data_IF_665868778945
#
_entry.id   IF_665868778945
#
_cell.length_a   1.000
_cell.length_b   1.000
_cell.length_c   1.000
_cell.angle_alpha   90.00
_cell.angle_beta   90.00
_cell.angle_gamma   90.00
#
_symmetry.space_group_name_H-M   'P 1'
#
loop_
_entity.id
_entity.type
_entity.pdbx_description
1 polymer ?
#
# COMPACT_ATOMS: atom_id res chain seq x y z
N UNK A 1 60.82 3.68 8.38
CA UNK A 1 60.44 5.01 7.91
C UNK A 1 59.48 5.10 7.05
N UNK A 2 60.34 4.42 5.29
CA UNK A 2 59.39 4.76 4.30
C UNK A 2 58.37 3.76 4.33
N UNK A 3 58.38 2.38 4.81
CA UNK A 3 57.28 1.91 4.48
C UNK A 3 56.01 1.94 5.41
N UNK A 4 56.46 3.05 6.50
CA UNK A 4 55.17 3.47 7.61
C UNK A 4 54.27 4.71 6.54
N UNK A 5 55.56 5.65 5.67
CA UNK A 5 55.16 6.59 4.77
C UNK A 5 54.13 5.87 3.68
N UNK A 6 54.92 5.10 3.14
CA UNK A 6 53.73 4.50 1.65
C UNK A 6 52.89 3.92 2.47
N UNK A 7 52.65 3.49 3.57
CA UNK A 7 51.48 3.14 4.14
C UNK A 7 50.25 3.69 4.10
N UNK A 8 50.80 4.79 4.73
CA UNK A 8 49.98 5.90 4.71
C UNK A 8 49.03 6.41 3.70
N UNK A 9 50.02 6.68 2.59
CA UNK A 9 49.58 7.15 1.47
C UNK A 9 48.62 6.31 0.97
N UNK A 10 48.55 4.81 1.08
CA UNK A 10 48.25 3.35 0.89
C UNK A 10 46.71 3.51 1.34
N UNK A 11 46.82 3.45 3.01
CA UNK A 11 45.34 3.99 3.49
C UNK A 11 44.61 4.58 3.20
N UNK A 12 45.34 5.98 3.10
CA UNK A 12 43.92 7.33 2.55
C UNK A 12 43.81 7.15 0.78
N UNK A 13 44.48 6.50 0.00
CA UNK A 13 44.19 6.25 -0.81
C UNK A 13 42.95 5.11 -1.48
N UNK A 14 43.37 4.14 -0.45
CA UNK A 14 42.29 2.69 -0.35
C UNK A 14 41.02 3.72 0.64
N UNK A 15 41.28 4.45 1.87
CA UNK A 15 39.88 4.93 2.36
C UNK A 15 39.34 6.35 1.14
N UNK A 16 39.57 6.34 0.27
CA UNK A 16 39.64 7.62 -0.85
C UNK A 16 38.52 6.78 -2.04
N UNK A 17 38.88 5.51 -2.43
CA UNK A 17 38.44 4.70 -3.02
C UNK A 17 38.03 4.11 -2.86
N UNK A 18 37.24 3.59 -1.88
CA UNK A 18 35.97 2.97 -0.78
C UNK A 18 34.85 3.89 -0.76
N UNK A 19 35.55 5.15 -0.51
CA UNK A 19 34.09 5.67 -0.45
C UNK A 19 33.73 6.32 -1.57
N UNK A 20 34.82 6.62 -2.51
CA UNK A 20 34.09 6.33 -4.26
C UNK A 20 32.79 5.13 -4.60
N UNK A 21 33.36 4.06 -4.10
CA UNK A 21 32.71 2.79 -4.60
C UNK A 21 31.36 2.70 -3.67
N UNK A 22 31.16 3.29 -2.30
CA UNK A 22 30.21 3.66 -1.64
C UNK A 22 29.57 4.43 -2.52
N UNK A 23 29.94 5.64 -3.03
CA UNK A 23 28.51 6.88 -3.49
C UNK A 23 27.88 6.35 -4.95
N UNK A 24 29.20 5.42 -5.58
CA UNK A 24 28.25 5.07 -6.72
C UNK A 24 26.95 4.16 -6.61
N UNK A 25 27.30 3.22 -5.48
CA UNK A 25 26.50 2.46 -4.97
C UNK A 25 24.80 3.16 -4.47
N UNK A 26 25.00 4.35 -3.92
CA UNK A 26 24.04 5.01 -3.66
C UNK A 26 23.28 6.02 -4.45
N UNK A 27 24.17 6.04 -5.96
CA UNK A 27 22.89 6.84 -7.07
C UNK A 27 22.17 5.74 -8.25
N UNK A 28 21.75 4.66 -7.19
CA UNK A 28 21.10 3.60 -7.83
C UNK A 28 19.81 3.17 -6.90
N UNK A 29 18.74 3.49 -7.22
CA UNK A 29 18.02 2.38 -6.32
C UNK A 29 17.97 1.41 -5.95
N UNK A 30 18.33 0.17 -7.29
CA UNK A 30 18.46 -0.79 -6.61
C UNK A 30 19.51 -1.10 -5.28
N UNK A 31 21.39 -0.37 -5.11
CA UNK A 31 21.87 -0.42 -4.29
C UNK A 31 21.49 0.58 -3.28
N UNK A 32 21.15 1.44 -3.32
CA UNK A 32 21.20 2.45 -1.92
C UNK A 32 20.33 1.88 -0.99
N UNK A 33 21.33 2.35 -0.10
CA UNK A 33 20.82 1.97 1.36
C UNK A 33 20.42 2.98 2.04
N UNK A 34 19.69 2.78 3.82
CA UNK A 34 19.36 3.61 4.53
C UNK A 34 18.99 4.68 4.04
N UNK A 35 19.40 6.10 4.51
CA UNK A 35 19.09 7.60 3.90
C UNK A 35 19.16 8.25 2.92
N UNK A 36 20.08 7.03 2.18
CA UNK A 36 20.15 7.54 0.48
C UNK A 36 18.55 7.42 -0.33
N UNK A 37 18.42 5.70 0.27
CA UNK A 37 16.87 5.10 -0.27
C UNK A 37 15.89 5.98 -0.11
N UNK A 38 16.21 6.83 1.36
CA UNK A 38 14.77 7.67 1.94
C UNK A 38 15.11 9.01 0.71
N UNK A 39 16.20 9.69 0.81
CA UNK A 39 16.13 10.59 0.06
C UNK A 39 15.59 10.14 -1.49
N UNK A 40 15.82 9.53 -2.01
CA UNK A 40 15.34 8.77 -3.29
C UNK A 40 13.87 9.04 -3.28
N UNK A 41 13.62 8.11 -1.91
CA UNK A 41 12.07 8.33 -2.11
C UNK A 41 11.49 9.50 -2.47
N UNK A 42 12.17 10.80 -1.32
CA UNK A 42 11.64 11.72 -1.77
C UNK A 42 11.66 12.68 -2.49
N UNK A 43 12.89 12.51 -3.47
CA UNK A 43 13.24 12.95 -4.87
C UNK A 43 11.41 12.61 -5.84
N UNK A 44 11.25 11.37 -5.91
CA UNK A 44 9.51 10.53 -6.66
C UNK A 44 9.06 11.10 -6.42
N UNK A 45 8.73 10.65 -4.77
CA UNK A 45 7.36 10.97 -4.08
C UNK A 45 7.17 11.94 -3.49
N UNK A 46 8.21 12.86 -2.52
CA UNK A 46 8.02 13.80 -1.31
C UNK A 46 7.24 12.95 -0.16
N UNK A 47 6.50 13.77 0.58
CA UNK A 47 5.66 13.06 1.60
C UNK A 47 5.16 12.13 1.31
N UNK A 48 4.44 11.61 0.17
CA UNK A 48 4.32 10.63 -0.18
C UNK A 48 3.87 9.45 -0.29
N UNK A 49 5.41 9.09 0.01
CA UNK A 49 5.69 7.71 0.22
C UNK A 49 7.03 7.85 1.44
N UNK A 50 6.51 7.68 2.70
CA UNK A 50 7.74 7.37 3.81
C UNK A 50 8.06 6.21 4.28
N UNK A 51 9.34 5.54 4.81
CA UNK A 51 9.66 4.76 5.30
C UNK A 51 8.92 4.33 6.85
N UNK A 52 8.20 3.31 6.58
CA UNK A 52 7.86 2.60 7.92
C UNK A 52 8.63 2.44 8.96
N UNK A 53 8.14 2.99 10.15
CA UNK A 53 8.66 2.66 11.39
C UNK A 53 9.85 1.35 11.50
N UNK A 54 11.10 1.06 11.32
CA UNK A 54 11.46 -0.62 11.15
C UNK A 54 11.52 -1.29 10.05
N UNK A 55 11.41 -0.22 9.13
CA UNK A 55 11.25 -1.42 7.33
C UNK A 55 12.30 -1.49 6.86
N UNK A 56 12.79 -2.22 6.32
CA UNK A 56 14.65 -3.18 5.62
C UNK A 56 14.10 -2.19 4.83
N UNK A 57 15.39 -1.99 4.22
CA UNK A 57 15.69 -1.74 2.91
C UNK A 57 14.94 -2.28 2.00
N UNK A 58 15.35 -3.67 1.68
CA UNK A 58 14.36 -4.29 1.04
C UNK A 58 12.67 -4.53 0.59
N UNK A 59 12.35 -4.02 1.92
CA UNK A 59 11.71 -3.79 1.74
C UNK A 59 10.53 -2.43 1.37
N UNK A 60 11.25 -1.50 1.82
CA UNK A 60 10.93 -0.11 1.21
C UNK A 60 11.34 0.12 -0.25
N UNK A 61 12.60 -0.80 -0.79
CA UNK A 61 13.22 0.09 -2.04
C UNK A 61 11.84 -0.95 -3.11
N UNK A 62 10.93 -2.33 -2.99
CA UNK A 62 10.12 -3.04 -3.25
C UNK A 62 8.93 -2.08 -3.51
N UNK A 63 8.61 -1.21 -2.60
CA UNK A 63 7.38 -0.19 -2.47
C UNK A 63 7.20 0.73 -2.91
N UNK A 64 8.61 0.93 -3.40
CA UNK A 64 9.52 2.56 -4.17
C UNK A 64 9.39 2.08 -5.81
N UNK A 65 9.58 0.89 -5.66
CA UNK A 65 9.47 0.78 -7.55
C UNK A 65 8.14 0.17 -7.82
N UNK A 66 7.38 -0.79 -7.03
CA UNK A 66 6.30 -1.05 -6.84
C UNK A 66 5.31 0.21 -7.21
N UNK A 67 5.43 1.67 -6.68
CA UNK A 67 4.67 3.24 -7.03
C UNK A 67 5.54 3.67 -7.77
N UNK A 68 6.34 3.61 -8.35
CA UNK A 68 7.44 3.90 -9.61
C UNK A 68 6.15 3.45 -10.93
N UNK A 69 5.75 2.09 -10.76
CA UNK A 69 5.26 1.26 -12.17
C UNK A 69 4.20 0.87 -11.99
N UNK A 70 3.25 1.51 -10.83
CA UNK A 70 1.74 1.69 -10.35
C UNK A 70 1.06 1.87 -11.69
N UNK A 71 0.37 1.41 -11.85
CA UNK A 71 -0.59 1.45 -13.32
C UNK A 71 -2.04 2.35 -12.81
N UNK A 72 -2.17 3.40 -13.19
CA UNK A 72 -3.18 4.32 -13.30
C UNK A 72 -3.93 4.31 -14.07
N UNK A 73 -5.34 5.07 -13.84
CA UNK A 73 -6.11 5.45 -14.15
C UNK A 73 -7.33 4.52 -15.30
N UNK A 74 -7.20 3.47 -14.56
CA UNK A 74 -7.93 2.30 -14.92
C UNK A 74 -8.44 1.32 -13.71
N UNK A 75 -9.73 0.38 -14.26
CA UNK A 75 -10.37 -0.44 -13.29
C UNK A 75 -9.12 -1.01 -12.49
N UNK A 76 -8.17 -1.63 -13.10
CA UNK A 76 -7.45 -2.49 -12.51
C UNK A 76 -6.63 -1.82 -11.46
N UNK A 77 -6.42 -0.61 -11.86
CA UNK A 77 -5.47 0.39 -10.90
C UNK A 77 -6.28 0.45 -9.73
N UNK A 78 -7.40 0.58 -9.49
CA UNK A 78 -8.19 0.62 -8.51
C UNK A 78 -8.26 -0.84 -8.01
N UNK A 79 -8.60 -1.88 -8.73
CA UNK A 79 -8.53 -3.15 -7.80
C UNK A 79 -7.38 -3.41 -7.14
N UNK A 80 -6.24 -3.33 -7.62
CA UNK A 80 -4.80 -3.64 -7.49
C UNK A 80 -4.80 -2.80 -6.02
N UNK A 81 -4.65 -1.03 -6.66
CA UNK A 81 -4.53 -0.16 -5.16
C UNK A 81 -5.44 -0.69 -3.99
N UNK A 82 -6.27 -1.76 -4.20
CA UNK A 82 -7.09 -1.94 -2.45
C UNK A 82 -7.11 -3.10 -2.28
N UNK A 83 -6.64 -4.02 -3.41
CA UNK A 83 -6.51 -5.23 -3.10
C UNK A 83 -4.54 -5.24 -2.14
N UNK A 84 -4.40 -4.76 -2.77
CA UNK A 84 -2.58 -4.41 -2.10
C UNK A 84 -3.15 -3.71 -0.77
N UNK A 85 -3.83 -3.41 -0.49
CA UNK A 85 -3.81 -2.56 0.75
C UNK A 85 -4.68 -3.16 1.68
N UNK A 86 -5.56 -4.14 1.24
CA UNK A 86 -6.71 -4.61 2.17
C UNK A 86 -6.74 -6.03 2.27
N UNK A 87 -6.24 -7.06 1.46
CA UNK A 87 -5.41 -8.11 1.08
C UNK A 87 -7.46 -8.63 0.26
N UNK A 88 -8.25 -7.82 -0.32
CA UNK A 88 -9.62 -7.72 -0.65
C UNK A 88 -9.90 -6.99 -1.60
N UNK A 89 -10.04 -8.01 -3.00
CA UNK A 89 -10.92 -7.17 -4.29
C UNK A 89 -11.79 -6.10 -4.22
N UNK A 90 -12.17 -5.21 -4.64
CA UNK A 90 -12.88 -4.20 -4.17
C UNK A 90 -14.25 -4.62 -5.26
N UNK A 91 -15.91 -4.55 -5.20
CA UNK A 91 -16.71 -4.53 -6.34
C UNK A 91 -16.59 -3.20 -7.03
N UNK A 92 -16.23 -3.18 -8.06
CA UNK A 92 -16.32 -1.99 -9.08
C UNK A 92 -17.57 -2.53 -10.30
N UNK A 93 -18.16 -1.00 -10.14
CA UNK A 93 -19.60 -0.44 -11.25
C UNK A 93 -19.11 0.45 -12.00
N UNK A 94 -18.95 0.23 -13.24
CA UNK A 94 -19.22 1.66 -14.34
C UNK A 94 -20.46 1.71 -15.06
N UNK A 95 -21.38 3.17 -14.73
CA UNK A 95 -22.87 2.39 -15.43
C UNK A 95 -22.65 2.86 -16.80
N UNK A 96 -21.45 2.47 -16.87
CA UNK A 96 -21.97 2.85 -19.23
C UNK A 96 -21.04 1.88 -19.73
N UNK A 97 -20.59 0.54 -18.49
CA UNK A 97 -20.16 -0.39 -19.06
C UNK A 97 -21.15 -1.85 -19.34
N UNK A 98 -21.52 -1.83 -20.40
CA UNK A 98 -22.49 -3.28 -20.27
C UNK A 98 -21.67 -4.68 -19.51
N UNK A 99 -20.40 -4.88 -19.21
CA UNK A 99 -20.04 -6.07 -18.31
C UNK A 99 -20.63 -5.82 -17.21
N UNK A 100 -20.76 -4.80 -16.78
CA UNK A 100 -21.08 -4.33 -15.56
C UNK A 100 -22.73 -4.03 -15.41
N UNK A 101 -23.33 -4.34 -16.10
CA UNK A 101 -24.32 -3.34 -16.09
C UNK A 101 -26.06 -4.56 -16.93
N UNK A 102 -25.60 -5.17 -17.53
CA UNK A 102 -25.96 -6.06 -18.62
C UNK A 102 -26.27 -5.92 -19.54
N UNK A 103 -26.54 -6.83 -20.90
CA UNK A 103 -26.89 -6.53 -22.08
C UNK A 103 -27.78 -7.67 -22.59
N UNK A 104 -28.33 -7.16 -23.48
CA UNK A 104 -29.23 -8.40 -24.62
C UNK A 104 -28.54 -9.54 -24.60
N UNK A 105 -29.22 -10.73 -24.15
CA UNK A 105 -28.30 -12.18 -24.33
C UNK A 105 -26.99 -12.46 -23.24
N UNK A 106 -26.79 -11.11 -22.28
CA UNK A 106 -25.48 -11.28 -21.82
C UNK A 106 -25.84 -12.19 -20.38
N UNK A 107 -24.79 -12.91 -20.54
CA UNK A 107 -24.88 -14.10 -18.91
C UNK A 107 -24.72 -13.31 -17.59
N UNK A 108 -25.01 -11.69 -17.45
CA UNK A 108 -24.67 -10.88 -16.36
C UNK A 108 -25.85 -10.66 -16.34
N UNK A 109 -27.21 -10.67 -17.00
CA UNK A 109 -28.05 -9.97 -17.06
C UNK A 109 -29.33 -10.50 -15.94
N UNK A 110 -29.99 -9.77 -14.97
CA UNK A 110 -31.36 -10.50 -14.78
C UNK A 110 -31.93 -9.24 -13.43
N UNK A 111 -33.55 -9.20 -13.73
CA UNK A 111 -33.79 -8.58 -12.76
C UNK A 111 -33.94 -9.04 -11.31
N UNK A 112 -33.36 -8.57 -10.55
CA UNK A 112 -33.15 -8.93 -8.73
C UNK A 112 -31.78 -10.32 -8.70
N UNK A 113 -31.01 -10.75 -10.15
CA UNK A 113 -30.24 -11.67 -10.41
C UNK A 113 -28.95 -11.40 -10.43
N UNK A 114 -28.97 -10.52 -12.04
CA UNK A 114 -27.31 -10.22 -11.43
C UNK A 114 -27.31 -9.13 -12.85
N UNK A 115 -26.09 -8.11 -12.53
CA UNK A 115 -25.38 -7.11 -13.09
C UNK A 115 -26.25 -5.75 -12.00
N UNK A 116 -25.59 -4.87 -12.20
CA UNK A 116 -26.27 -3.44 -11.56
C UNK A 116 -27.13 -2.66 -12.87
N UNK A 117 -27.45 -2.20 -12.10
CA UNK A 117 -28.32 -0.82 -13.15
C UNK A 117 -27.16 0.17 -13.75
N UNK A 118 -27.44 0.38 -15.05
CA UNK A 118 -26.68 1.36 -15.63
C UNK A 118 -26.97 2.90 -16.29
N UNK A 119 -26.51 3.58 -16.30
CA UNK A 119 -27.35 5.09 -16.90
C UNK A 119 -26.19 5.71 -17.96
N UNK A 120 -26.33 5.83 -18.90
CA UNK A 120 -25.68 6.85 -20.07
C UNK A 120 -25.65 8.15 -19.11
N UNK A 121 -26.63 8.48 -18.40
CA UNK A 121 -26.06 10.15 -18.22
C UNK A 121 -25.53 10.06 -16.74
N UNK A 122 -24.63 9.30 -16.19
CA UNK A 122 -23.99 9.44 -15.31
C UNK A 122 -22.65 9.20 -16.01
N UNK A 123 -21.85 9.82 -17.21
CA UNK A 123 -20.19 9.94 -17.95
C UNK A 123 -19.26 9.92 -16.83
N UNK A 124 -18.58 9.60 -16.82
CA UNK A 124 -17.24 9.95 -15.97
C UNK A 124 -16.89 9.38 -14.46
N UNK A 125 -18.36 8.53 -13.90
CA UNK A 125 -18.60 7.99 -12.55
C UNK A 125 -18.61 6.64 -12.71
N UNK A 126 -18.18 5.88 -11.39
CA UNK A 126 -18.14 4.40 -11.27
C UNK A 126 -18.82 4.74 -9.44
N UNK A 127 -18.89 3.63 -9.01
CA UNK A 127 -19.04 3.13 -7.98
C UNK A 127 -18.03 1.70 -7.62
N UNK A 128 -18.01 2.19 -6.29
CA UNK A 128 -16.62 1.04 -5.65
C UNK A 128 -17.33 0.61 -4.11
N UNK A 129 -17.50 -0.56 -4.06
CA UNK A 129 -17.86 -1.59 -2.59
C UNK A 129 -16.32 -1.51 -2.51
N UNK A 130 -15.49 -0.71 -1.93
CA UNK A 130 -14.58 -0.88 -0.83
C UNK A 130 -14.66 -1.92 0.35
N UNK A 131 -13.19 -2.61 0.61
CA UNK A 131 -13.44 -3.87 2.53
C UNK A 131 -12.00 -3.00 3.02
N UNK A 132 -12.77 -3.24 4.52
CA UNK A 132 -11.49 -3.12 5.59
C UNK A 132 -10.73 -4.53 5.51
N UNK A 133 -9.86 -4.56 5.75
CA UNK A 133 -8.78 -5.47 5.55
C UNK A 133 -9.71 -6.82 6.95
N UNK A 134 -9.50 -7.65 6.75
CA UNK A 134 -9.64 -9.07 7.87
C UNK A 134 -8.43 -8.56 8.50
N UNK A 135 -9.56 -8.02 9.72
CA UNK A 135 -8.28 -8.19 10.98
C UNK A 135 -7.43 -8.99 11.70
N UNK A 136 -6.23 -8.65 11.51
CA UNK A 136 -5.51 -9.78 12.45
C UNK A 136 -5.85 -9.15 14.00
N UNK A 137 -6.52 -10.50 14.82
CA UNK A 137 -6.95 -10.32 16.45
C UNK A 137 -5.63 -9.08 16.45
N UNK A 138 -5.89 -8.37 18.11
CA UNK A 138 -4.95 -7.39 18.83
C UNK A 138 -4.36 -8.40 19.89
N UNK A 139 -2.52 -8.20 19.15
CA UNK A 139 -1.95 -9.45 20.00
C UNK A 139 -2.66 -9.15 21.41
N UNK A 140 -1.98 -10.25 22.24
CA UNK A 140 -2.82 -10.82 23.67
C UNK A 140 -3.65 -10.37 23.93
N UNK A 141 -4.75 -9.78 23.02
CA UNK A 141 -5.81 -9.49 23.74
C UNK A 141 -6.46 -10.73 23.10
N UNK A 142 -7.64 -11.87 24.32
CA UNK A 142 -8.56 -12.51 23.15
C UNK A 142 -9.41 -12.02 22.77
N UNK A 143 -10.70 -13.10 21.63
CA UNK A 143 -11.99 -12.51 21.23
C UNK A 143 -12.91 -12.56 22.45
N UNK A 144 -14.26 -12.04 21.80
CA UNK A 144 -14.96 -12.10 22.40
C UNK A 144 -15.59 -13.73 22.49
N UNK A 145 -16.45 -14.15 23.93
CA UNK A 145 -16.77 -15.43 24.19
C UNK A 145 -15.62 -16.15 24.33
N UNK A 146 -14.07 -16.19 24.55
CA UNK A 146 -13.02 -16.97 25.20
C UNK A 146 -13.32 -16.31 26.94
N UNK A 147 -12.72 -16.85 27.36
CA UNK A 147 -13.02 -16.85 29.44
C UNK A 147 -11.05 -16.37 29.24
N UNK A 148 -10.19 -15.20 28.69
CA UNK A 148 -9.20 -14.81 29.23
C UNK A 148 -8.52 -14.74 30.49
N UNK A 149 -9.30 -14.18 31.38
CA UNK A 149 -9.34 -13.59 33.21
C UNK A 149 -8.75 -14.40 33.56
N UNK A 150 -7.88 -14.52 34.41
CA UNK A 150 -7.51 -15.82 35.42
C UNK A 150 -6.84 -14.75 36.65
N UNK A 151 -6.56 -15.90 38.12
CA UNK A 151 -5.79 -15.70 39.06
C UNK A 151 -4.22 -16.20 38.47
N UNK A 152 -3.55 -15.04 39.19
CA UNK A 152 -1.80 -15.60 38.88
C UNK A 152 -1.60 -15.87 37.47
N UNK A 153 -2.44 -15.08 36.16
CA UNK A 153 -1.68 -14.99 34.73
C UNK A 153 -1.85 -13.69 34.36
N UNK A 154 -1.30 -13.06 33.66
CA UNK A 154 -1.20 -12.07 32.91
C UNK A 154 -2.65 -11.78 31.90
N UNK A 155 -3.66 -10.78 32.40
CA UNK A 155 -4.93 -10.96 32.35
C UNK A 155 -4.60 -10.65 30.34
N UNK A 156 -5.75 -11.36 29.44
CA UNK A 156 -6.05 -10.74 28.32
C UNK A 156 -7.06 -10.65 28.01
N UNK A 157 -7.91 -10.39 29.17
CA UNK A 157 -9.26 -9.35 29.24
C UNK A 157 -9.34 -8.02 28.76
N UNK A 158 -9.23 -7.74 28.02
CA UNK A 158 -9.29 -6.19 28.43
C UNK A 158 -10.29 -5.59 26.44
N UNK A 159 -11.00 -4.45 26.45
CA UNK A 159 -11.19 -3.99 25.45
C UNK A 159 -10.89 -3.45 24.57
N UNK A 160 -10.51 -3.97 22.97
CA UNK A 160 -9.77 -3.62 22.10
C UNK A 160 -9.92 -2.06 21.99
N UNK A 161 -8.93 -0.81 21.54
CA UNK A 161 -9.10 0.48 21.05
C UNK A 161 -8.41 0.06 19.55
N UNK A 162 -8.86 0.72 18.56
CA UNK A 162 -8.84 0.82 17.09
C UNK A 162 -7.33 0.98 17.48
N UNK A 163 -6.58 2.35 18.33
CA UNK A 163 -4.75 2.16 18.70
C UNK A 163 -4.09 0.75 18.30
N UNK A 164 -4.31 -0.08 18.81
CA UNK A 164 -4.04 -1.20 19.55
C UNK A 164 -4.01 -2.02 17.94
N UNK A 165 -4.93 -1.89 17.30
CA UNK A 165 -4.25 -2.39 16.08
C UNK A 165 -3.09 -2.03 15.18
N UNK A 166 -2.14 -2.46 15.51
CA UNK A 166 -0.71 -2.12 14.12
C UNK A 166 -1.08 -2.19 13.28
N UNK A 167 -1.07 -1.49 12.41
CA UNK A 167 -1.15 -1.22 10.88
C UNK A 167 -2.48 -1.33 10.22
N UNK A 168 -3.75 -0.91 10.87
CA UNK A 168 -5.34 -0.83 11.01
C UNK A 168 -5.19 0.13 9.34
N UNK A 169 -5.56 -0.38 8.55
CA UNK A 169 -5.72 0.64 7.06
C UNK A 169 -7.43 1.35 7.58
N UNK A 170 -7.11 2.75 7.63
CA UNK A 170 -8.08 3.41 8.21
C UNK A 170 -9.36 3.71 6.45
N UNK A 171 -10.18 3.92 6.60
CA UNK A 171 -11.25 4.19 5.60
C UNK A 171 -10.63 5.50 4.66
N UNK A 172 -9.94 6.85 5.19
CA UNK A 172 -9.28 7.99 4.67
C UNK A 172 -7.89 7.11 4.03
N UNK A 173 -7.30 6.06 4.47
CA UNK A 173 -6.29 5.62 3.65
C UNK A 173 -6.51 4.60 2.35
N UNK A 174 -7.86 4.26 2.12
CA UNK A 174 -8.83 3.84 1.31
C UNK A 174 -9.45 4.64 0.10
N UNK A 175 -9.76 6.38 0.90
CA UNK A 175 -9.93 6.98 -0.49
C UNK A 175 -9.16 7.61 -0.92
N UNK A 176 -7.75 7.74 0.18
CA UNK A 176 -6.33 8.50 -0.50
C UNK A 176 -6.09 7.22 -1.57
N UNK A 177 -6.26 6.28 -1.40
CA UNK A 177 -5.48 5.00 -2.35
C UNK A 177 -6.33 4.97 -3.33
N UNK A 178 -7.52 5.24 -3.46
CA UNK A 178 -8.41 5.24 -4.49
C UNK A 178 -7.97 6.61 -5.32
N UNK A 179 -7.94 7.62 -4.72
CA UNK A 179 -7.78 8.96 -5.47
C UNK A 179 -6.68 8.99 -6.12
N UNK A 180 -5.43 8.76 -5.70
CA UNK A 180 -4.03 8.33 -5.96
C UNK A 180 -3.94 7.68 -7.92
N UNK A 181 -4.84 6.56 -8.03
CA UNK A 181 -5.09 5.84 -8.46
C UNK A 181 -6.01 6.18 -9.85
N UNK A 182 -7.40 7.23 -9.59
CA UNK A 182 -8.05 7.52 -10.22
C UNK A 182 -8.19 8.62 -11.86
N UNK A 183 -8.86 8.24 -12.68
CA UNK A 183 -8.70 9.14 -13.96
C UNK A 183 -8.96 10.40 -12.73
N UNK A 184 -8.22 11.26 -13.37
CA UNK A 184 -8.67 12.75 -13.54
C UNK A 184 -9.73 13.37 -14.11
N UNK A 185 -11.18 14.16 -13.37
CA UNK A 185 -11.94 14.23 -13.71
C UNK A 185 -13.38 13.75 -13.37
N UNK A 186 -13.18 11.93 -13.25
CA UNK A 186 -13.77 11.50 -12.86
C UNK A 186 -14.46 11.45 -11.19
N UNK A 187 -15.86 11.08 -11.40
CA UNK A 187 -15.97 10.85 -9.68
C UNK A 187 -16.05 9.52 -9.53
N UNK A 188 -15.63 8.88 -8.38
CA UNK A 188 -15.14 7.50 -7.83
C UNK A 188 -16.33 7.49 -6.76
N UNK A 189 -17.45 6.91 -6.47
CA UNK A 189 -18.42 6.89 -4.72
C UNK A 189 -17.66 5.58 -4.54
N UNK A 190 -17.43 5.95 -3.08
CA UNK A 190 -16.94 5.10 -2.26
C UNK A 190 -18.26 4.51 -1.23
N UNK A 191 -18.61 2.82 -0.88
CA UNK A 191 -19.47 2.66 0.48
C UNK A 191 -17.77 1.53 0.43
N UNK A 192 -17.72 2.08 2.09
CA UNK A 192 -16.73 0.83 2.74
C UNK A 192 -17.48 -0.17 3.61
N UNK A 193 -17.11 -1.30 3.59
CA UNK A 193 -17.87 -2.68 4.30
C UNK A 193 -16.56 -3.20 5.04
N UNK A 194 -17.09 -4.07 6.15
CA UNK A 194 -16.36 -4.97 6.55
C UNK A 194 -16.99 -6.65 5.84
#
# INVERSE_FOLDING_TARGET
MVDALIQGLASASAFAYALYQYAVLQTRIKTATEGWLDMIAADFFGTALMRSANQSDASFRARIILSLFRERATRNAITRVLTDLTGRAPIIIEPQRPADTGAYGAPNSGYGVAGAYGSILLPFQAFVQAYRPASSGIPYIAGYGSPPGGYSAPSRAAYAALSQSTGAVTDADLYTAVDSVKPIGTIVWMSISS
#
